data_IF_073887336403
#
_entry.id   IF_073887336403
#
_cell.length_a   1.000
_cell.length_b   1.000
_cell.length_c   1.000
_cell.angle_alpha   90.00
_cell.angle_beta   90.00
_cell.angle_gamma   90.00
#
_symmetry.space_group_name_H-M   'P 1'
#
loop_
_entity.id
_entity.type
_entity.pdbx_description
1 polymer ?
#
# COMPACT_ATOMS: atom_id res chain seq x y z
N UNK A 1 28.22 -57.31 -56.96
CA UNK A 1 29.23 -56.67 -55.91
C UNK A 1 27.45 -55.69 -55.26
N UNK A 2 26.75 -56.07 -54.31
CA UNK A 2 25.64 -55.21 -53.69
C UNK A 2 26.24 -54.88 -52.25
N UNK A 3 26.02 -53.26 -51.98
CA UNK A 3 25.22 -52.87 -50.93
C UNK A 3 24.92 -51.96 -50.61
N UNK A 4 23.87 -50.87 -51.22
CA UNK A 4 23.95 -49.83 -51.07
C UNK A 4 23.65 -49.18 -49.84
N UNK A 5 23.81 -48.27 -48.83
CA UNK A 5 23.08 -47.47 -47.77
C UNK A 5 23.23 -46.17 -47.29
N UNK A 6 22.99 -44.50 -47.82
CA UNK A 6 23.12 -43.65 -47.08
C UNK A 6 22.43 -43.72 -46.21
N UNK A 7 22.80 -43.13 -44.87
CA UNK A 7 21.46 -42.99 -43.66
C UNK A 7 20.96 -41.45 -43.64
N UNK A 8 20.27 -41.66 -43.82
CA UNK A 8 19.31 -39.88 -43.51
C UNK A 8 19.01 -39.92 -41.85
N UNK A 9 20.06 -39.17 -41.32
CA UNK A 9 19.28 -38.53 -39.86
C UNK A 9 19.16 -37.55 -39.55
N UNK A 10 17.24 -37.54 -39.40
CA UNK A 10 17.51 -36.26 -38.73
C UNK A 10 17.17 -34.99 -38.60
N UNK A 11 16.40 -34.56 -39.50
CA UNK A 11 15.53 -33.13 -39.25
C UNK A 11 15.04 -32.58 -38.41
N UNK A 12 14.56 -34.13 -37.43
CA UNK A 12 13.18 -33.72 -36.73
C UNK A 12 13.70 -33.29 -35.08
N UNK A 13 14.39 -33.69 -34.89
CA UNK A 13 15.15 -33.14 -32.98
C UNK A 13 15.46 -31.91 -33.04
N UNK A 14 15.19 -30.73 -33.86
CA UNK A 14 15.75 -29.65 -33.75
C UNK A 14 14.45 -28.46 -33.46
N UNK A 15 13.59 -29.26 -33.79
CA UNK A 15 11.83 -28.62 -33.92
C UNK A 15 11.51 -28.74 -32.31
N UNK A 16 11.70 -29.31 -31.76
CA UNK A 16 10.75 -29.45 -30.91
C UNK A 16 11.36 -29.15 -29.28
N UNK A 17 12.65 -29.14 -29.28
CA UNK A 17 13.86 -27.81 -28.30
C UNK A 17 13.85 -26.46 -28.27
N UNK A 18 13.28 -25.87 -29.60
CA UNK A 18 12.39 -24.69 -29.55
C UNK A 18 11.62 -24.23 -29.34
N UNK A 19 10.52 -25.18 -29.34
CA UNK A 19 8.91 -24.85 -28.87
C UNK A 19 9.18 -25.26 -27.28
N UNK A 20 10.16 -26.30 -26.71
CA UNK A 20 10.12 -25.73 -25.09
C UNK A 20 11.08 -24.83 -24.52
N UNK A 21 11.73 -24.22 -25.16
CA UNK A 21 12.28 -22.98 -24.91
C UNK A 21 11.56 -21.54 -24.77
N UNK A 22 11.06 -21.95 -26.35
CA UNK A 22 9.49 -20.77 -26.25
C UNK A 22 8.77 -20.74 -24.90
N UNK A 23 8.36 -21.81 -24.32
CA UNK A 23 7.14 -21.81 -23.93
C UNK A 23 7.79 -21.34 -22.12
N UNK A 24 9.00 -22.04 -22.36
CA UNK A 24 9.49 -21.33 -20.61
C UNK A 24 9.59 -20.24 -20.95
N UNK A 25 10.34 -19.22 -21.66
CA UNK A 25 10.46 -17.73 -22.15
C UNK A 25 8.91 -17.39 -21.61
N UNK A 26 8.07 -17.55 -22.55
CA UNK A 26 6.57 -17.22 -22.30
C UNK A 26 5.84 -17.53 -20.71
N UNK A 27 6.45 -18.16 -19.76
CA UNK A 27 5.96 -18.54 -19.08
C UNK A 27 6.87 -17.75 -17.62
N UNK A 28 8.18 -17.38 -18.09
CA UNK A 28 9.02 -16.46 -17.37
C UNK A 28 8.19 -15.11 -17.34
N UNK A 29 7.94 -14.27 -18.90
CA UNK A 29 7.48 -13.27 -18.87
C UNK A 29 6.17 -13.34 -18.51
N UNK A 30 4.97 -14.36 -18.12
CA UNK A 30 4.22 -14.19 -17.48
C UNK A 30 4.43 -13.97 -16.17
N UNK A 31 5.17 -14.58 -15.55
CA UNK A 31 5.76 -14.36 -13.94
C UNK A 31 6.24 -13.65 -13.51
N UNK A 32 7.33 -13.12 -14.55
CA UNK A 32 7.62 -11.43 -14.51
C UNK A 32 7.07 -10.32 -14.63
N UNK A 33 5.89 -10.35 -15.39
CA UNK A 33 4.09 -9.64 -15.53
C UNK A 33 3.62 -9.71 -14.16
N UNK A 34 3.36 -10.80 -13.23
CA UNK A 34 2.92 -10.50 -12.55
C UNK A 34 3.51 -9.99 -11.06
N UNK A 35 4.76 -10.22 -11.09
CA UNK A 35 5.52 -9.46 -10.15
C UNK A 35 5.94 -7.85 -9.93
N UNK A 36 5.41 -7.17 -10.99
CA UNK A 36 5.28 -5.93 -11.20
C UNK A 36 3.96 -5.05 -10.70
N UNK A 37 3.14 -6.18 -10.25
CA UNK A 37 2.11 -5.64 -9.81
C UNK A 37 2.10 -5.01 -8.55
N UNK A 38 2.97 -5.28 -7.72
CA UNK A 38 3.12 -5.20 -6.40
C UNK A 38 3.15 -3.45 -5.60
N UNK A 39 2.78 -2.59 -6.28
CA UNK A 39 2.75 -1.29 -5.51
C UNK A 39 1.54 -0.91 -5.48
N UNK A 40 0.20 -0.77 -6.07
CA UNK A 40 -1.01 -0.89 -5.88
C UNK A 40 -2.19 -1.63 -4.69
N UNK A 41 -1.35 -3.21 -4.91
CA UNK A 41 -1.96 -4.03 -3.71
C UNK A 41 -1.73 -3.47 -2.25
N UNK A 42 -0.35 -3.52 -2.34
CA UNK A 42 0.66 -3.03 -1.31
C UNK A 42 0.07 -1.68 -0.38
N UNK A 43 0.04 -0.56 -1.06
CA UNK A 43 -0.49 0.54 -0.88
C UNK A 43 -2.22 0.81 -0.42
N UNK A 44 -2.89 0.14 -0.97
CA UNK A 44 -4.42 -0.10 -1.04
C UNK A 44 -4.52 -1.07 0.61
N UNK A 45 -3.54 -2.32 0.19
CA UNK A 45 -3.50 -2.78 1.89
C UNK A 45 -3.18 -1.83 3.12
N UNK A 46 -2.22 -0.91 3.10
CA UNK A 46 -1.90 -0.39 4.02
C UNK A 46 -2.57 1.05 4.12
N UNK A 47 -2.94 1.35 3.56
CA UNK A 47 -4.42 2.16 3.82
C UNK A 47 -5.36 1.66 4.64
N UNK A 48 -5.98 0.60 4.30
CA UNK A 48 -7.01 -0.48 5.08
C UNK A 48 -6.08 -0.45 6.73
N UNK A 49 -5.05 -1.11 6.82
CA UNK A 49 -4.90 -0.97 8.04
C UNK A 49 -4.95 0.03 8.90
N UNK A 50 -4.24 1.04 8.19
CA UNK A 50 -4.36 2.23 8.53
C UNK A 50 -5.64 3.23 9.11
N UNK A 51 -6.71 2.39 7.89
CA UNK A 51 -8.25 2.96 8.60
C UNK A 51 -8.81 1.79 10.11
N UNK A 52 -8.23 1.01 9.72
CA UNK A 52 -8.77 0.20 10.79
C UNK A 52 -7.87 0.98 12.11
N UNK A 53 -6.64 1.08 12.25
CA UNK A 53 -5.65 1.78 13.49
C UNK A 53 -6.44 2.96 13.79
N UNK A 54 -7.14 3.97 12.81
CA UNK A 54 -7.47 5.28 13.04
C UNK A 54 -8.96 4.98 13.54
N UNK A 55 -9.51 3.83 13.52
CA UNK A 55 -10.98 3.62 14.24
C UNK A 55 -10.95 2.83 15.01
N UNK A 56 -9.48 2.42 15.69
CA UNK A 56 -9.43 1.52 17.56
C UNK A 56 -9.03 2.98 18.18
N UNK A 57 -8.22 3.90 17.45
CA UNK A 57 -7.59 5.14 18.36
C UNK A 57 -9.03 6.19 18.43
N UNK A 58 -10.17 6.19 17.72
CA UNK A 58 -11.04 6.94 17.83
C UNK A 58 -11.99 6.61 18.83
N UNK A 59 -12.59 5.08 18.73
CA UNK A 59 -13.21 4.01 19.68
C UNK A 59 -12.59 4.34 21.15
N UNK A 60 -11.50 4.75 21.38
CA UNK A 60 -11.00 4.97 22.60
C UNK A 60 -10.61 6.66 22.88
N UNK A 61 -11.36 7.44 22.35
CA UNK A 61 -11.47 8.47 22.17
C UNK A 61 -10.00 9.47 22.32
N UNK A 62 -9.57 8.87 21.38
CA UNK A 62 -8.07 9.73 21.35
C UNK A 62 -8.29 11.15 20.71
N UNK A 63 -9.11 11.32 20.23
CA UNK A 63 -9.37 12.94 19.46
C UNK A 63 -9.38 13.40 20.52
N UNK A 64 -9.80 13.10 21.87
CA UNK A 64 -9.39 14.17 23.29
C UNK A 64 -8.37 13.93 23.81
N UNK A 65 -8.31 12.18 23.91
CA UNK A 65 -7.00 12.24 25.52
C UNK A 65 -5.71 11.95 24.70
N UNK A 66 -5.41 12.15 23.13
CA UNK A 66 -4.07 11.80 22.34
C UNK A 66 -4.07 12.57 20.94
N UNK A 67 -4.53 14.18 20.82
CA UNK A 67 -5.26 14.52 19.73
C UNK A 67 -3.80 15.17 18.93
N UNK A 68 -2.69 15.41 19.45
CA UNK A 68 -1.58 15.30 18.13
C UNK A 68 -1.44 13.92 17.54
N UNK A 69 -1.35 12.87 18.14
CA UNK A 69 -1.00 11.55 17.54
C UNK A 69 -2.57 11.33 16.65
N UNK A 70 -3.51 11.34 17.56
CA UNK A 70 -4.94 11.47 16.55
C UNK A 70 -4.63 12.15 14.93
N UNK A 71 -4.88 13.26 15.58
CA UNK A 71 -4.82 14.24 13.90
C UNK A 71 -3.72 14.32 13.15
N UNK A 72 -1.92 13.68 13.82
CA UNK A 72 -0.98 13.44 12.97
C UNK A 72 -1.77 11.95 11.90
N UNK A 73 -2.10 11.29 12.79
CA UNK A 73 -2.54 9.96 12.09
C UNK A 73 -3.86 10.12 10.90
N UNK A 74 -4.31 11.08 11.27
CA UNK A 74 -5.71 11.43 10.42
C UNK A 74 -4.73 12.29 9.12
N UNK A 75 -4.28 13.12 9.31
CA UNK A 75 -3.58 13.66 7.94
C UNK A 75 -2.44 13.00 7.56
N UNK A 76 -1.80 12.06 7.97
CA UNK A 76 -1.00 11.21 7.04
C UNK A 76 -1.64 10.28 6.42
N UNK A 77 -3.08 9.86 6.72
CA UNK A 77 -3.83 8.71 6.08
C UNK A 77 -4.64 9.64 4.77
N UNK A 78 -5.33 11.15 5.10
CA UNK A 78 -6.11 11.74 4.11
C UNK A 78 -4.38 12.21 3.30
N UNK A 79 -3.51 12.24 3.29
CA UNK A 79 -1.81 12.33 2.24
C UNK A 79 -1.67 10.87 1.71
N UNK A 80 -2.04 9.83 2.69
CA UNK A 80 -1.93 8.71 1.48
C UNK A 80 -2.81 8.09 0.35
N UNK A 81 -3.64 8.70 0.83
CA UNK A 81 -5.07 8.48 -0.01
C UNK A 81 -5.07 9.69 -1.72
N UNK A 82 -4.31 10.80 -1.19
CA UNK A 82 -4.24 11.69 -2.30
C UNK A 82 -2.92 11.04 -3.03
N UNK A 83 -1.92 10.16 -2.45
CA UNK A 83 -1.28 9.94 -3.34
C UNK A 83 -1.82 8.62 -4.05
N UNK A 84 -2.45 7.92 -3.37
CA UNK A 84 -3.16 7.05 -3.93
C UNK A 84 -3.54 7.26 -5.48
N UNK A 85 -4.39 8.40 -5.29
CA UNK A 85 -4.88 8.93 -6.26
C UNK A 85 -4.33 9.39 -7.56
N UNK A 86 -2.88 9.64 -7.35
CA UNK A 86 -2.04 10.11 -8.04
C UNK A 86 -1.46 9.06 -8.72
N UNK A 87 -1.46 7.93 -7.99
CA UNK A 87 -0.77 6.58 -8.61
C UNK A 87 0.64 6.79 -7.80
N UNK A 88 0.82 7.63 -7.37
CA UNK A 88 2.26 7.28 -6.44
C UNK A 88 2.22 6.12 -5.08
N UNK A 89 2.10 5.60 -5.24
CA UNK A 89 1.82 4.56 -4.65
C UNK A 89 3.39 4.32 -3.56
N UNK A 90 3.88 4.62 -3.95
CA UNK A 90 5.34 4.31 -3.04
C UNK A 90 5.09 5.44 -1.92
N UNK A 91 5.00 6.72 -2.28
CA UNK A 91 4.52 7.48 -1.33
C UNK A 91 3.55 7.39 -0.61
N UNK A 92 2.22 6.80 -1.40
CA UNK A 92 1.02 6.72 -0.40
C UNK A 92 1.31 5.31 0.43
N UNK A 93 2.07 4.39 0.28
CA UNK A 93 2.10 3.54 1.19
C UNK A 93 3.16 4.29 2.32
N UNK A 94 4.09 4.96 1.95
CA UNK A 94 5.04 5.83 3.37
C UNK A 94 3.81 6.63 4.06
N UNK A 95 2.99 7.18 3.67
CA UNK A 95 2.18 8.01 4.41
C UNK A 95 1.36 6.98 5.26
N UNK A 96 0.69 6.34 4.08
CA UNK A 96 -0.04 5.06 5.26
C UNK A 96 0.78 4.26 6.42
N UNK A 97 1.68 4.06 6.34
CA UNK A 97 2.90 3.41 7.41
C UNK A 97 2.92 4.48 8.72
N UNK A 98 2.91 5.50 8.25
CA UNK A 98 3.16 6.44 9.04
C UNK A 98 1.46 6.77 9.44
N UNK A 99 1.05 6.71 9.15
CA UNK A 99 -0.74 7.02 9.71
C UNK A 99 -0.80 5.61 10.89
N UNK A 100 -0.91 4.79 10.13
CA UNK A 100 -0.99 3.67 11.07
C UNK A 100 0.18 3.61 11.92
N UNK A 101 0.86 4.04 12.23
CA UNK A 101 1.98 3.89 13.43
C UNK A 101 1.32 5.18 14.34
N UNK A 102 1.19 6.17 13.94
CA UNK A 102 0.37 7.44 14.62
C UNK A 102 -1.11 7.11 15.29
N UNK A 103 -1.88 5.76 14.70
CA UNK A 103 -2.77 5.83 15.41
C UNK A 103 -2.72 4.95 16.17
N UNK A 104 -1.75 3.74 16.02
CA UNK A 104 -1.14 3.41 17.02
C UNK A 104 -0.88 3.82 18.61
N UNK A 105 -0.60 4.64 18.20
CA UNK A 105 0.31 5.66 19.55
C UNK A 105 -0.52 6.60 19.92
N UNK A 106 -1.56 7.19 19.37
CA UNK A 106 -2.68 7.58 19.53
C UNK A 106 -3.38 6.97 20.52
N UNK A 107 -3.82 5.55 20.44
CA UNK A 107 -3.91 4.51 20.94
C UNK A 107 -3.79 4.32 21.90
N UNK A 108 -2.30 3.79 22.12
CA UNK A 108 -1.49 3.98 23.54
C UNK A 108 -1.54 4.76 24.68
N UNK A 109 -1.48 6.10 24.01
CA UNK A 109 -1.33 7.36 24.65
C UNK A 109 -2.63 7.36 25.52
N UNK A 110 -3.85 7.33 24.89
CA UNK A 110 -5.34 7.71 25.14
C UNK A 110 -5.73 6.77 26.15
N UNK A 111 -5.03 5.08 25.89
CA UNK A 111 -5.55 4.30 27.16
C UNK A 111 -4.07 4.13 28.68
N UNK A 112 -3.40 4.95 28.18
CA UNK A 112 -1.79 4.81 29.57
C UNK A 112 -1.32 6.33 29.79
N UNK A 113 -1.36 7.39 29.20
CA UNK A 113 -0.77 8.50 29.49
C UNK A 113 -1.85 9.50 28.60
N UNK A 114 -3.33 10.24 28.65
CA UNK A 114 -3.85 10.50 28.48
C UNK A 114 -3.47 12.05 28.78
N UNK A 115 -4.00 12.66 27.57
CA UNK A 115 -3.55 13.81 27.80
C UNK A 115 -4.83 14.42 28.93
N UNK A 116 -4.22 15.64 30.04
CA UNK A 116 -5.18 15.86 31.31
C UNK A 116 -5.89 16.97 30.82
N UNK A 117 -5.42 17.77 30.08
CA UNK A 117 -6.39 18.91 29.70
C UNK A 117 -6.27 18.76 27.85
N UNK A 118 -7.02 19.44 26.66
CA UNK A 118 -6.64 19.48 25.27
C UNK A 118 -5.92 20.68 25.43
N UNK A 119 -4.92 20.44 24.62
CA UNK A 119 -3.96 21.29 24.56
C UNK A 119 -4.32 22.73 24.14
N UNK A 120 -5.72 22.35 23.29
CA UNK A 120 -5.68 23.56 22.36
C UNK A 120 -7.11 23.93 23.46
N UNK A 121 -7.36 24.98 23.93
CA UNK A 121 -8.45 25.31 25.00
C UNK A 121 -10.10 26.09 23.66
N UNK A 122 -10.92 26.12 23.92
CA UNK A 122 -11.83 26.50 23.20
C UNK A 122 -11.92 28.48 22.90
N UNK A 123 -11.33 29.01 23.31
CA UNK A 123 -10.80 30.19 23.22
C UNK A 123 -9.63 30.19 21.81
N UNK A 124 -9.27 29.18 21.39
CA UNK A 124 -8.67 29.63 20.16
C UNK A 124 -9.81 29.33 18.70
N UNK A 125 -10.00 30.42 18.19
CA UNK A 125 -11.40 30.63 17.01
C UNK A 125 -10.97 29.40 15.88
N UNK A 126 -11.02 28.34 16.36
CA UNK A 126 -11.11 27.19 14.55
C UNK A 126 -11.87 28.28 13.88
N UNK A 127 -10.64 28.00 12.70
CA UNK A 127 -11.40 28.43 11.15
C UNK A 127 -11.76 27.22 10.63
N UNK A 128 -12.88 27.24 11.05
CA UNK A 128 -14.34 26.63 10.41
C UNK A 128 -13.52 26.11 8.67
N UNK A 129 -13.58 24.91 8.64
CA UNK A 129 -13.15 24.17 7.18
C UNK A 129 -14.50 24.47 6.41
N UNK A 130 -15.84 24.12 7.64
CA UNK A 130 -16.70 24.35 6.73
C UNK A 130 -17.28 25.28 5.63
N UNK A 131 -16.37 26.29 6.29
CA UNK A 131 -16.76 27.98 5.79
C UNK A 131 -16.31 28.38 4.40
N UNK A 132 -15.05 27.27 3.85
CA UNK A 132 -14.72 27.29 3.06
C UNK A 132 -15.22 26.99 1.71
N UNK A 133 -16.39 25.74 2.19
CA UNK A 133 -17.12 24.94 1.23
C UNK A 133 -18.39 25.99 0.84
N UNK A 134 -18.61 26.76 1.34
CA UNK A 134 -20.31 27.35 0.53
C UNK A 134 -19.79 28.46 0.53
N UNK A 135 -18.64 28.88 -0.54
CA UNK A 135 -18.15 30.09 -1.21
C UNK A 135 -17.67 29.82 -2.74
#
# INVERSE_FOLDING_TARGET
MTNPTRVSYSRRAFRASGLLRAVYLLLALVVLSLSLGCGPIQSTQRISEAEVAMERARVADAEIRAPYEFYSAYHYLYKAKEEWGYSDFEASYDYATQARRAAEAALLKAKEDPWEKHPVDDTYPRKDPQARRTR
#
